data_IF_720674233729
#
_entry.id   IF_720674233729
#
_cell.length_a   1.000
_cell.length_b   1.000
_cell.length_c   1.000
_cell.angle_alpha   90.00
_cell.angle_beta   90.00
_cell.angle_gamma   90.00
#
_symmetry.space_group_name_H-M   'P 1'
#
loop_
_entity.id
_entity.type
_entity.pdbx_description
1 polymer ?
#
# COMPACT_ATOMS: atom_id res chain seq x y z
N UNK A 1 -20.34 -24.86 -68.11
CA UNK A 1 -20.87 -23.67 -66.80
C UNK A 1 -20.61 -23.62 -65.47
N UNK A 2 -20.79 -24.90 -64.77
CA UNK A 2 -20.91 -25.46 -63.78
C UNK A 2 -19.26 -25.31 -63.22
N UNK A 3 -18.32 -25.76 -63.89
CA UNK A 3 -16.82 -25.43 -63.18
C UNK A 3 -16.21 -24.15 -62.90
N UNK A 4 -16.63 -23.25 -63.97
CA UNK A 4 -16.42 -21.93 -63.99
C UNK A 4 -16.96 -20.94 -62.84
N UNK A 5 -18.24 -21.38 -62.68
CA UNK A 5 -18.40 -20.22 -61.27
C UNK A 5 -18.35 -21.14 -59.94
N UNK A 6 -17.82 -22.53 -59.98
CA UNK A 6 -16.93 -22.36 -58.34
C UNK A 6 -15.60 -21.72 -58.82
N UNK A 7 -14.82 -21.37 -59.19
CA UNK A 7 -13.39 -20.91 -59.27
C UNK A 7 -14.26 -19.33 -58.99
N UNK A 8 -15.17 -18.73 -59.76
CA UNK A 8 -14.96 -17.33 -59.39
C UNK A 8 -16.02 -17.06 -57.52
N UNK A 9 -16.58 -18.32 -57.25
CA UNK A 9 -16.83 -18.44 -55.60
C UNK A 9 -15.64 -18.41 -55.16
N UNK A 10 -15.02 -19.37 -55.19
CA UNK A 10 -13.60 -19.31 -54.23
C UNK A 10 -13.09 -18.17 -54.44
N UNK A 11 -12.77 -17.28 -55.45
CA UNK A 11 -11.57 -15.86 -55.89
C UNK A 11 -12.55 -15.00 -54.32
N UNK A 12 -13.61 -14.81 -54.56
CA UNK A 12 -14.54 -14.03 -53.63
C UNK A 12 -14.28 -14.23 -52.28
N UNK A 13 -14.41 -15.64 -52.13
CA UNK A 13 -13.99 -16.08 -50.55
C UNK A 13 -12.76 -16.08 -50.00
N UNK A 14 -11.67 -15.65 -51.00
CA UNK A 14 -10.38 -15.28 -50.54
C UNK A 14 -10.13 -13.98 -50.79
N UNK A 15 -10.52 -12.80 -50.79
CA UNK A 15 -10.92 -11.74 -51.02
C UNK A 15 -11.77 -11.14 -50.13
N UNK A 16 -11.73 -11.47 -49.66
CA UNK A 16 -12.82 -10.84 -48.09
C UNK A 16 -12.25 -11.40 -46.33
N UNK A 17 -11.21 -12.10 -46.28
CA UNK A 17 -10.53 -12.45 -45.38
C UNK A 17 -9.12 -11.63 -44.67
N UNK A 18 -8.90 -10.11 -45.55
CA UNK A 18 -7.64 -9.60 -44.98
C UNK A 18 -8.44 -8.48 -44.33
N UNK A 19 -8.95 -8.89 -43.26
CA UNK A 19 -9.55 -7.83 -41.66
C UNK A 19 -8.00 -7.56 -41.58
N UNK A 20 -7.40 -5.91 -41.93
CA UNK A 20 -6.59 -5.83 -41.12
C UNK A 20 -6.97 -5.82 -39.60
N UNK A 21 -5.62 -6.56 -39.04
CA UNK A 21 -5.15 -6.17 -37.44
C UNK A 21 -4.70 -4.84 -37.50
N UNK A 22 -5.42 -4.04 -37.24
CA UNK A 22 -5.32 -2.77 -36.98
C UNK A 22 -4.56 -2.85 -35.79
N UNK A 23 -3.35 -3.07 -35.37
CA UNK A 23 -2.56 -2.98 -34.05
C UNK A 23 -2.39 -1.38 -34.06
N UNK A 24 -3.44 -1.36 -32.97
CA UNK A 24 -3.30 0.12 -32.38
C UNK A 24 -1.63 -0.36 -31.34
N UNK A 25 -0.89 0.37 -31.96
CA UNK A 25 0.40 1.00 -31.50
C UNK A 25 -0.33 2.56 -31.27
N UNK A 26 0.28 2.11 -29.58
CA UNK A 26 0.48 3.44 -28.39
C UNK A 26 0.47 4.54 -29.67
N UNK A 27 0.07 5.66 -29.85
CA UNK A 27 0.32 7.01 -30.42
C UNK A 27 1.70 7.34 -29.81
N UNK A 28 2.59 7.77 -30.65
CA UNK A 28 3.95 7.74 -30.52
C UNK A 28 4.10 9.25 -30.02
N UNK A 29 4.56 9.65 -28.81
CA UNK A 29 4.52 10.76 -28.26
C UNK A 29 4.93 11.71 -29.56
N UNK A 30 4.71 12.88 -29.60
CA UNK A 30 4.88 14.16 -30.33
C UNK A 30 6.73 14.16 -30.50
N UNK A 31 7.24 13.85 -31.93
CA UNK A 31 8.90 14.17 -31.74
C UNK A 31 9.16 15.40 -31.55
N UNK A 32 9.84 15.69 -30.48
CA UNK A 32 10.09 16.96 -30.03
C UNK A 32 9.49 17.47 -28.53
N UNK A 33 8.95 16.54 -27.69
CA UNK A 33 8.86 16.97 -26.12
C UNK A 33 9.94 16.40 -25.32
N UNK A 34 10.63 17.25 -24.74
CA UNK A 34 11.69 16.96 -23.88
C UNK A 34 10.89 15.64 -22.72
N UNK A 35 12.09 14.66 -22.77
CA UNK A 35 11.46 13.92 -21.33
C UNK A 35 10.59 14.21 -20.18
N UNK A 36 9.49 14.02 -19.74
CA UNK A 36 8.78 14.05 -18.56
C UNK A 36 10.20 14.02 -17.99
N UNK A 37 10.38 15.02 -16.82
CA UNK A 37 10.95 15.05 -15.55
C UNK A 37 10.10 14.28 -14.22
N UNK A 38 10.07 13.51 -13.35
CA UNK A 38 9.62 13.60 -12.18
C UNK A 38 10.49 13.64 -11.41
N UNK A 39 10.38 14.08 -10.05
CA UNK A 39 11.32 13.50 -8.78
C UNK A 39 10.03 13.27 -7.24
N UNK A 40 10.88 12.27 -7.26
CA UNK A 40 10.06 11.48 -5.72
C UNK A 40 10.97 12.27 -4.64
N UNK A 41 9.97 13.22 -3.26
CA UNK A 41 10.73 13.52 -2.14
C UNK A 41 9.72 12.56 -1.36
N UNK A 42 11.10 12.37 -0.67
CA UNK A 42 10.79 11.27 0.60
C UNK A 42 10.10 12.29 1.70
N UNK A 43 9.31 11.57 2.96
CA UNK A 43 9.97 12.34 3.97
C UNK A 43 10.97 11.75 4.85
N UNK A 44 11.14 12.04 5.92
CA UNK A 44 12.51 11.81 6.82
C UNK A 44 12.35 10.62 7.31
N UNK A 45 12.12 9.21 6.52
CA UNK A 45 12.23 8.22 6.57
C UNK A 45 13.28 7.94 6.01
N UNK A 46 13.07 8.45 4.31
CA UNK A 46 14.46 8.21 3.29
C UNK A 46 14.10 6.90 3.10
N UNK A 47 15.04 6.14 2.25
CA UNK A 47 14.79 4.39 1.33
C UNK A 47 15.47 3.61 2.46
N UNK A 48 14.50 2.25 3.13
CA UNK A 48 15.58 1.36 3.59
C UNK A 48 16.77 0.80 3.28
N UNK A 49 17.62 1.60 1.74
CA UNK A 49 18.48 0.76 1.21
C UNK A 49 18.48 -1.15 0.84
N UNK A 50 17.82 -1.44 1.38
CA UNK A 50 17.57 -3.12 1.50
C UNK A 50 16.17 -3.86 0.37
N UNK A 51 16.66 -4.25 -0.52
CA UNK A 51 15.62 -4.94 -1.20
C UNK A 51 14.35 -6.00 -0.38
N UNK A 52 15.08 -6.71 1.03
CA UNK A 52 14.68 -7.46 2.05
C UNK A 52 13.61 -6.76 2.46
N UNK A 53 14.40 -5.45 2.94
CA UNK A 53 13.30 -4.94 3.91
C UNK A 53 12.63 -3.41 3.71
N UNK A 54 12.10 -3.84 2.28
CA UNK A 54 11.62 -2.37 1.92
C UNK A 54 10.41 -2.05 2.95
N UNK A 55 10.25 -0.91 2.79
CA UNK A 55 9.12 0.24 3.26
C UNK A 55 8.60 0.60 2.34
N UNK A 56 7.12 1.84 3.00
CA UNK A 56 6.53 2.95 2.56
C UNK A 56 7.50 3.43 1.07
N UNK A 57 8.45 4.15 1.45
CA UNK A 57 9.05 5.06 0.38
C UNK A 57 9.63 4.00 -0.31
N UNK A 58 10.22 2.89 -0.43
CA UNK A 58 10.81 2.13 -1.04
C UNK A 58 10.16 1.75 -2.73
N UNK A 59 8.64 1.45 -1.80
CA UNK A 59 7.05 1.29 -3.19
C UNK A 59 7.44 2.46 -3.88
N UNK A 60 6.88 3.70 -3.18
CA UNK A 60 6.92 4.66 -3.75
C UNK A 60 8.12 5.24 -4.60
N UNK A 61 9.12 4.47 -4.58
CA UNK A 61 10.61 4.33 -6.17
C UNK A 61 10.65 3.48 -6.66
N UNK A 62 9.81 1.98 -6.07
CA UNK A 62 9.84 1.35 -7.60
C UNK A 62 8.55 1.66 -8.46
N UNK A 63 7.75 2.41 -8.03
CA UNK A 63 6.90 2.73 -9.32
C UNK A 63 7.59 4.14 -10.12
N UNK A 64 8.28 4.59 -9.45
CA UNK A 64 9.04 5.66 -10.61
C UNK A 64 10.27 4.72 -11.42
N UNK A 65 10.91 3.83 -10.77
CA UNK A 65 11.63 2.70 -11.56
C UNK A 65 11.05 1.97 -12.67
N UNK A 66 9.71 1.80 -11.83
CA UNK A 66 8.83 1.28 -12.96
C UNK A 66 8.30 2.57 -14.42
N UNK A 67 8.38 3.59 -14.36
CA UNK A 67 7.78 4.58 -14.87
C UNK A 67 8.95 4.88 -16.00
N UNK A 68 10.18 5.16 -15.27
CA UNK A 68 11.51 5.08 -15.94
C UNK A 68 11.84 3.87 -17.22
N UNK A 69 11.47 2.79 -16.86
CA UNK A 69 11.80 1.70 -17.54
C UNK A 69 10.37 1.69 -18.72
N UNK A 70 9.11 1.90 -18.35
CA UNK A 70 8.36 2.05 -19.25
C UNK A 70 7.79 3.16 -20.03
N UNK A 71 7.93 4.38 -19.56
CA UNK A 71 6.94 4.67 -19.92
C UNK A 71 8.82 6.50 -20.66
N UNK A 72 9.68 5.79 -20.28
CA UNK A 72 10.96 6.49 -20.52
C UNK A 72 11.17 7.48 -19.75
N UNK A 73 11.23 7.99 -19.01
CA UNK A 73 10.52 9.31 -17.91
C UNK A 73 12.20 9.72 -17.61
N UNK A 74 12.69 10.69 -17.10
CA UNK A 74 13.94 11.25 -16.46
C UNK A 74 12.88 10.96 -15.16
N UNK A 75 14.16 10.37 -13.86
CA UNK A 75 13.31 10.49 -12.66
C UNK A 75 14.63 10.80 -11.83
N UNK A 76 14.07 11.50 -10.21
CA UNK A 76 14.91 11.74 -9.21
C UNK A 76 14.66 11.48 -8.13
N UNK A 77 15.29 11.40 -7.31
CA UNK A 77 14.97 10.43 -5.73
C UNK A 77 15.22 11.93 -4.70
N UNK A 78 14.92 12.27 -3.92
CA UNK A 78 15.39 13.85 -3.34
C UNK A 78 14.94 13.26 -1.98
N UNK A 79 15.80 12.73 -1.18
CA UNK A 79 15.73 12.18 0.19
C UNK A 79 15.68 13.57 1.30
N UNK A 80 14.85 13.91 2.52
CA UNK A 80 14.34 14.69 3.06
C UNK A 80 15.65 14.26 4.46
N UNK A 81 16.33 14.30 5.52
CA UNK A 81 16.69 14.32 6.23
C UNK A 81 15.79 15.19 7.71
N UNK A 82 15.11 16.33 7.77
CA UNK A 82 14.26 16.90 8.37
C UNK A 82 12.66 17.47 7.71
N UNK A 83 11.87 17.95 8.49
CA UNK A 83 10.95 18.43 7.88
C UNK A 83 11.11 19.50 7.32
N UNK A 84 12.47 20.53 7.97
CA UNK A 84 12.61 21.95 7.29
C UNK A 84 13.25 22.17 5.97
N UNK A 85 13.70 20.63 5.40
CA UNK A 85 14.50 20.28 3.87
C UNK A 85 12.94 20.44 3.12
N UNK A 86 12.01 20.26 3.46
CA UNK A 86 10.47 19.50 2.24
C UNK A 86 10.52 20.71 1.17
N UNK A 87 10.22 22.04 1.47
CA UNK A 87 9.92 23.16 0.77
C UNK A 87 11.44 23.37 -0.09
N UNK A 88 12.46 23.88 0.53
CA UNK A 88 13.68 24.00 0.04
C UNK A 88 14.08 23.05 -1.00
N UNK A 89 14.21 21.55 -1.37
CA UNK A 89 13.86 20.36 -2.02
C UNK A 89 13.21 20.94 -3.07
N UNK A 90 11.59 20.93 -2.77
CA UNK A 90 10.60 21.20 -3.90
C UNK A 90 10.77 22.75 -4.82
N UNK A 91 11.33 23.50 -4.01
CA UNK A 91 11.95 24.53 -4.54
C UNK A 91 13.29 24.49 -5.39
N UNK A 92 14.11 23.78 -5.24
CA UNK A 92 15.12 23.42 -6.42
C UNK A 92 14.83 22.12 -7.53
N UNK A 93 13.53 22.01 -7.03
CA UNK A 93 13.33 20.67 -8.35
C UNK A 93 12.65 21.73 -9.43
N UNK A 94 11.24 22.98 -8.96
CA UNK A 94 10.97 23.78 -9.54
C UNK A 94 12.43 24.46 -10.02
N UNK A 95 12.93 25.25 -10.08
CA UNK A 95 14.01 25.64 -10.82
C UNK A 95 14.61 25.28 -11.94
N UNK A 96 14.96 23.73 -11.53
CA UNK A 96 14.91 22.87 -12.46
C UNK A 96 14.26 22.11 -13.78
N UNK A 97 12.91 23.10 -13.30
CA UNK A 97 11.77 22.21 -14.44
C UNK A 97 11.84 21.50 -14.49
N UNK A 98 11.55 20.43 -13.50
CA UNK A 98 10.80 19.29 -12.88
C UNK A 98 9.41 19.45 -13.39
N UNK A 99 8.57 18.42 -14.36
CA UNK A 99 7.45 18.18 -14.44
C UNK A 99 6.18 17.80 -13.41
N UNK A 100 6.74 16.94 -12.54
CA UNK A 100 6.12 16.31 -11.52
C UNK A 100 7.20 16.09 -10.27
N UNK A 101 6.22 16.24 -9.05
CA UNK A 101 6.86 16.07 -7.72
C UNK A 101 5.94 15.37 -6.94
N UNK A 102 6.31 14.07 -6.59
CA UNK A 102 5.94 13.15 -5.98
C UNK A 102 6.28 13.08 -4.38
N UNK A 103 5.48 13.75 -3.60
CA UNK A 103 5.74 13.20 -2.07
C UNK A 103 5.21 12.19 -1.78
N UNK A 104 6.13 11.61 -0.83
CA UNK A 104 5.54 10.33 -0.39
C UNK A 104 4.87 10.50 1.05
N UNK A 105 3.84 10.18 1.45
CA UNK A 105 3.83 10.30 3.47
C UNK A 105 2.91 11.59 3.38
N UNK A 106 1.77 11.27 4.32
CA UNK A 106 1.32 12.63 4.68
C UNK A 106 2.37 13.59 5.42
N UNK A 107 3.25 13.65 6.27
CA UNK A 107 4.55 14.52 6.66
C UNK A 107 4.47 15.66 5.45
N UNK A 108 4.25 15.38 4.44
CA UNK A 108 4.70 16.49 3.49
C UNK A 108 3.56 17.65 3.03
N UNK A 109 2.15 17.19 3.79
CA UNK A 109 0.99 18.14 3.23
C UNK A 109 1.06 19.49 3.07
N UNK A 110 1.78 19.73 4.40
CA UNK A 110 1.92 21.48 4.41
C UNK A 110 3.12 21.65 3.21
N UNK A 111 4.02 21.12 2.90
CA UNK A 111 4.87 21.59 2.01
C UNK A 111 4.37 21.32 0.42
N UNK A 112 3.88 20.27 0.48
CA UNK A 112 3.10 20.14 -1.02
C UNK A 112 1.94 21.28 -1.28
N UNK A 113 0.83 21.47 -0.04
CA UNK A 113 0.57 22.83 0.01
C UNK A 113 0.57 24.54 -0.35
N UNK A 114 1.54 24.31 0.02
CA UNK A 114 2.28 25.42 0.43
C UNK A 114 2.98 25.72 -1.39
N UNK A 115 3.84 25.13 -1.58
CA UNK A 115 4.65 24.64 -2.86
C UNK A 115 3.64 24.70 -4.37
N UNK A 116 2.42 24.36 -3.90
CA UNK A 116 1.58 23.93 -5.18
C UNK A 116 0.75 24.87 -5.55
N UNK A 117 0.55 25.88 -4.09
CA UNK A 117 0.51 27.37 -4.83
C UNK A 117 1.27 28.82 -5.33
N UNK A 118 2.79 28.30 -4.84
CA UNK A 118 3.71 29.16 -4.97
C UNK A 118 3.81 28.87 -6.70
N UNK A 119 3.75 27.41 -6.91
CA UNK A 119 4.06 27.05 -8.59
C UNK A 119 3.01 26.27 -9.10
N UNK A 120 2.41 26.87 -9.44
CA UNK A 120 0.67 26.75 -10.24
C UNK A 120 0.71 25.95 -11.64
N UNK A 121 1.78 26.24 -12.17
CA UNK A 121 2.04 25.26 -13.42
C UNK A 121 2.80 24.16 -13.53
N UNK A 122 3.47 24.18 -12.05
CA UNK A 122 3.98 23.05 -11.93
C UNK A 122 2.86 21.46 -11.74
N UNK A 123 3.10 20.49 -11.85
CA UNK A 123 2.27 19.10 -11.53
C UNK A 123 2.88 18.45 -10.08
N UNK A 124 2.14 18.28 -9.20
CA UNK A 124 2.84 18.01 -7.94
C UNK A 124 1.06 16.30 -7.24
N UNK A 125 1.73 15.42 -6.98
CA UNK A 125 1.76 14.47 -6.22
C UNK A 125 1.62 13.94 -4.82
N UNK A 126 0.75 13.84 -4.05
CA UNK A 126 1.35 13.28 -2.69
C UNK A 126 0.62 11.93 -2.41
N UNK A 127 0.92 10.93 -1.84
CA UNK A 127 0.27 9.74 -0.92
C UNK A 127 0.18 9.70 0.43
N UNK A 128 -0.53 9.37 0.64
CA UNK A 128 -1.36 9.83 1.63
C UNK A 128 -1.57 10.65 2.74
N UNK A 129 -2.02 11.16 1.89
CA UNK A 129 -2.77 12.70 2.21
C UNK A 129 -3.47 13.61 1.10
N UNK A 130 -4.23 14.17 1.42
CA UNK A 130 -5.18 15.17 0.75
C UNK A 130 -4.65 16.27 1.06
N UNK A 131 -4.39 17.31 -0.05
CA UNK A 131 -3.92 18.62 -0.65
C UNK A 131 -5.31 19.24 -1.60
N UNK A 132 -5.92 20.22 -1.21
CA UNK A 132 -6.91 20.92 -1.91
C UNK A 132 -6.47 21.99 -2.63
N UNK A 133 -5.38 21.86 -4.26
CA UNK A 133 -4.70 22.58 -4.70
C UNK A 133 -5.11 21.89 -6.30
N UNK A 134 -5.49 22.75 -7.58
CA UNK A 134 -5.78 22.39 -8.73
C UNK A 134 -4.83 21.44 -9.65
N UNK A 135 -3.43 21.66 -8.75
CA UNK A 135 -2.77 21.14 -9.58
C UNK A 135 -2.02 20.03 -8.81
N UNK A 136 -2.84 19.62 -7.55
CA UNK A 136 -1.94 18.21 -6.71
C UNK A 136 -2.85 17.19 -6.72
N UNK A 137 -2.48 16.06 -7.45
CA UNK A 137 -3.23 14.87 -7.67
C UNK A 137 -2.94 14.12 -6.70
N UNK A 138 -3.71 14.14 -5.08
CA UNK A 138 -3.24 13.09 -4.05
C UNK A 138 -4.39 11.79 -3.65
N UNK A 139 -3.21 10.93 -3.82
CA UNK A 139 -3.48 9.24 -3.27
C UNK A 139 -3.54 9.16 -2.51
N UNK A 140 -5.04 8.53 -1.56
CA UNK A 140 -4.99 8.01 -0.54
C UNK A 140 -5.77 6.49 -0.41
N UNK A 141 -5.43 5.63 0.39
CA UNK A 141 -5.96 4.09 0.56
C UNK A 141 -7.00 3.89 1.47
N UNK A 142 -7.52 2.56 1.53
CA UNK A 142 -8.61 1.90 2.10
C UNK A 142 -7.86 1.25 3.24
N UNK A 143 -6.66 1.55 4.06
CA UNK A 143 -6.12 0.89 4.42
C UNK A 143 -6.62 0.06 5.58
N UNK A 144 -7.88 0.43 6.14
CA UNK A 144 -8.96 -0.74 7.38
C UNK A 144 -9.71 -1.74 6.40
N UNK A 145 -9.17 -1.49 5.00
CA UNK A 145 -9.55 -3.09 4.11
C UNK A 145 -8.45 -4.34 4.69
N UNK A 146 -7.57 -3.80 3.81
CA UNK A 146 -6.17 -4.58 4.40
C UNK A 146 -5.57 -5.40 5.68
N UNK A 147 -6.07 -4.16 6.65
CA UNK A 147 -5.82 -4.10 8.29
C UNK A 147 -6.70 -5.63 8.70
N UNK A 148 -8.49 -5.46 8.75
CA UNK A 148 -9.53 -6.15 8.33
C UNK A 148 -8.99 -7.64 8.11
N UNK A 149 -8.54 -7.87 6.85
CA UNK A 149 -8.15 -9.18 6.46
C UNK A 149 -7.00 -10.13 7.24
N UNK A 150 -6.29 -8.78 7.97
CA UNK A 150 -5.10 -9.74 8.46
C UNK A 150 -5.72 -9.63 10.06
N UNK A 151 -6.59 -8.87 10.29
CA UNK A 151 -7.08 -8.77 11.74
C UNK A 151 -7.57 -10.11 12.12
N UNK A 152 -8.42 -10.44 10.73
CA UNK A 152 -9.13 -12.04 11.17
C UNK A 152 -8.14 -13.10 11.37
N UNK A 153 -6.79 -13.00 10.56
CA UNK A 153 -5.91 -14.11 10.26
C UNK A 153 -5.03 -14.06 11.39
N UNK A 154 -5.07 -12.83 12.84
CA UNK A 154 -4.33 -12.64 13.84
C UNK A 154 -5.25 -13.33 14.85
N UNK A 155 -6.81 -13.01 14.72
CA UNK A 155 -8.00 -13.79 15.37
C UNK A 155 -8.01 -15.12 15.46
N UNK A 156 -7.22 -16.01 14.46
CA UNK A 156 -7.60 -17.34 14.21
C UNK A 156 -6.32 -17.75 14.99
N UNK A 157 -5.28 -17.07 14.69
CA UNK A 157 -3.97 -17.64 14.57
C UNK A 157 -3.74 -17.54 17.01
N UNK A 158 -4.36 -16.53 17.08
CA UNK A 158 -4.20 -16.58 18.22
C UNK A 158 -4.96 -17.49 19.38
N UNK A 159 -5.78 -18.01 18.72
CA UNK A 159 -6.80 -18.90 19.10
C UNK A 159 -6.26 -20.77 18.69
N UNK A 160 -5.23 -21.00 17.82
CA UNK A 160 -4.86 -22.32 17.96
C UNK A 160 -4.36 -22.78 19.02
N UNK A 161 -3.61 -24.08 19.17
CA UNK A 161 -3.51 -24.81 20.18
C UNK A 161 -2.06 -25.47 19.88
N UNK A 162 -1.32 -25.78 20.81
CA UNK A 162 0.11 -26.46 20.25
C UNK A 162 0.74 -26.17 19.30
N UNK A 163 1.10 -24.17 19.04
CA UNK A 163 2.29 -24.02 18.96
C UNK A 163 2.92 -22.88 19.94
N UNK A 164 3.98 -23.12 19.78
CA UNK A 164 5.12 -22.64 21.20
C UNK A 164 4.82 -21.05 21.14
N UNK A 165 4.42 -20.42 20.18
CA UNK A 165 4.24 -19.08 19.59
C UNK A 165 3.15 -18.61 20.29
N UNK A 166 2.15 -19.17 20.47
CA UNK A 166 0.93 -18.99 21.12
C UNK A 166 0.11 -19.61 22.34
N UNK A 167 0.06 -18.57 23.43
CA UNK A 167 -0.72 -18.68 24.58
C UNK A 167 -2.21 -19.06 24.52
N UNK A 168 -2.49 -19.31 25.71
CA UNK A 168 -4.05 -19.13 25.95
C UNK A 168 -4.89 -17.86 26.35
N UNK A 169 -3.99 -16.71 25.95
CA UNK A 169 -4.85 -15.43 26.77
C UNK A 169 -5.66 -14.84 25.67
N UNK A 170 -5.62 -15.17 24.44
CA UNK A 170 -6.32 -14.64 23.30
C UNK A 170 -6.11 -13.42 23.19
N UNK A 171 -4.97 -12.73 23.29
CA UNK A 171 -4.88 -11.32 22.91
C UNK A 171 -3.72 -10.87 21.94
N UNK A 172 -4.10 -10.31 20.83
CA UNK A 172 -3.28 -9.62 19.70
C UNK A 172 -3.08 -8.58 19.90
N UNK A 173 -1.90 -7.63 19.37
CA UNK A 173 -1.20 -6.26 19.72
C UNK A 173 -1.48 -5.86 18.50
N UNK A 174 -1.24 -4.46 18.31
CA UNK A 174 -1.36 -3.57 17.29
C UNK A 174 -0.22 -2.35 17.64
N UNK A 175 0.83 -1.96 16.88
CA UNK A 175 1.91 -1.45 16.84
C UNK A 175 2.07 -0.28 15.95
N UNK A 176 1.58 1.11 15.95
CA UNK A 176 0.95 2.04 14.93
C UNK A 176 2.67 3.04 15.29
N UNK A 177 2.83 3.91 13.84
CA UNK A 177 3.69 4.58 14.22
C UNK A 177 3.20 6.06 14.91
N UNK A 178 3.13 6.69 14.35
CA UNK A 178 2.62 8.40 14.89
C UNK A 178 0.63 8.09 15.01
N UNK A 179 0.33 9.07 15.83
CA UNK A 179 -0.99 8.76 16.42
C UNK A 179 -1.58 9.73 15.22
N UNK A 180 -2.64 9.37 14.75
CA UNK A 180 -3.02 10.39 13.73
C UNK A 180 -4.32 9.50 12.62
N UNK A 181 -5.12 10.30 11.97
CA UNK A 181 -6.24 9.38 11.36
C UNK A 181 -5.43 8.42 10.04
N UNK A 182 -4.98 8.99 9.54
CA UNK A 182 -3.99 7.39 8.86
C UNK A 182 -4.28 6.56 9.30
N UNK A 183 -2.56 6.67 10.58
CA UNK A 183 -3.05 5.10 10.94
C UNK A 183 -4.02 4.76 11.94
N UNK A 184 -5.13 5.54 12.61
CA UNK A 184 -6.44 5.04 13.02
C UNK A 184 -7.29 4.01 12.05
N UNK A 185 -7.17 4.19 10.63
CA UNK A 185 -7.56 3.29 9.99
C UNK A 185 -6.94 1.86 9.64
N UNK A 186 -5.56 1.75 9.91
CA UNK A 186 -4.82 0.58 10.10
C UNK A 186 -5.62 0.38 11.18
N UNK A 187 -5.93 0.70 12.41
CA UNK A 187 -6.17 0.30 14.02
C UNK A 187 -7.39 -0.45 13.71
N UNK A 188 -8.63 0.54 13.19
CA UNK A 188 -9.61 0.23 13.46
C UNK A 188 -10.41 -0.82 12.48
N UNK A 189 -9.57 -0.95 11.29
CA UNK A 189 -9.68 -2.19 10.45
C UNK A 189 -9.28 -3.10 11.01
N UNK A 190 -8.07 -3.67 11.59
CA UNK A 190 -7.51 -4.74 12.54
C UNK A 190 -8.18 -5.13 13.20
N UNK A 191 -8.64 -4.07 14.28
CA UNK A 191 -9.69 -4.27 15.53
C UNK A 191 -10.91 -5.20 15.02
N UNK A 192 -11.53 -4.21 13.83
CA UNK A 192 -12.82 -4.69 13.32
C UNK A 192 -12.68 -6.21 12.36
N UNK A 193 -11.48 -6.64 12.28
CA UNK A 193 -11.05 -7.88 11.60
C UNK A 193 -11.33 -9.18 12.59
N UNK A 194 -10.61 -8.96 13.71
CA UNK A 194 -10.24 -9.70 14.93
C UNK A 194 -11.36 -10.01 15.64
N UNK A 195 -12.63 -9.18 16.08
CA UNK A 195 -13.86 -8.81 16.38
C UNK A 195 -14.94 -9.68 15.29
N UNK A 196 -14.68 -9.70 14.22
CA UNK A 196 -15.16 -10.57 13.43
C UNK A 196 -15.04 -11.72 13.27
N UNK A 197 -14.00 -12.14 13.51
CA UNK A 197 -13.47 -13.82 13.42
C UNK A 197 -13.98 -14.14 14.69
N UNK A 198 -13.16 -13.60 16.23
CA UNK A 198 -13.18 -14.10 17.82
C UNK A 198 -14.06 -12.49 18.06
N UNK A 199 -14.65 -12.48 18.97
CA UNK A 199 -15.33 -11.14 19.31
C UNK A 199 -14.49 -11.17 20.80
N UNK A 200 -14.32 -12.36 21.48
CA UNK A 200 -13.54 -12.91 22.80
C UNK A 200 -11.80 -12.32 22.80
N UNK A 201 -11.27 -12.18 21.58
CA UNK A 201 -10.32 -11.85 21.38
C UNK A 201 -9.40 -10.51 21.65
N UNK A 202 -8.94 -10.32 22.28
CA UNK A 202 -8.81 -8.95 22.88
C UNK A 202 -7.59 -7.87 21.84
N UNK A 203 -7.64 -6.47 21.55
CA UNK A 203 -6.42 -6.04 21.00
C UNK A 203 -5.66 -4.92 21.53
N UNK A 204 -4.59 -4.99 21.94
CA UNK A 204 -3.62 -4.26 22.47
C UNK A 204 -3.01 -3.19 21.25
N UNK A 205 -3.51 -1.74 21.92
CA UNK A 205 -2.96 -0.87 20.55
C UNK A 205 -2.19 0.26 21.08
N UNK A 206 -0.75 0.06 20.64
CA UNK A 206 0.36 1.49 21.18
C UNK A 206 0.83 1.82 20.32
N UNK A 207 0.86 3.10 20.32
CA UNK A 207 1.56 4.35 19.13
C UNK A 207 3.13 4.38 19.84
N UNK A 208 4.26 4.22 18.97
CA UNK A 208 5.79 4.59 18.80
C UNK A 208 6.21 5.43 19.56
N UNK A 209 5.17 6.85 18.87
CA UNK A 209 5.55 7.87 18.42
C UNK A 209 6.41 8.27 17.52
N UNK A 210 6.88 7.53 16.22
CA UNK A 210 7.55 7.41 15.37
C UNK A 210 7.82 6.66 14.44
N UNK A 211 8.04 7.13 13.08
CA UNK A 211 8.03 5.72 11.81
C UNK A 211 9.60 5.68 11.72
N UNK A 212 11.06 5.81 12.47
CA UNK A 212 11.99 5.89 11.91
C UNK A 212 13.40 5.17 13.33
N UNK A 213 12.21 4.88 14.26
CA UNK A 213 12.67 4.39 15.55
C UNK A 213 12.13 3.06 15.62
N UNK A 214 13.51 1.93 15.60
CA UNK A 214 13.36 0.45 15.47
C UNK A 214 13.81 0.10 17.45
N UNK A 215 14.22 1.41 17.78
CA UNK A 215 14.86 0.48 19.35
C UNK A 215 13.23 0.94 19.85
N UNK A 216 12.29 1.93 19.64
CA UNK A 216 10.81 2.34 20.09
C UNK A 216 9.99 1.08 20.20
N UNK A 217 10.17 0.57 17.97
CA UNK A 217 9.08 -0.76 18.00
C UNK A 217 9.63 -1.80 18.65
N UNK A 218 10.72 -2.03 18.92
CA UNK A 218 10.98 -2.94 19.72
C UNK A 218 10.90 -3.19 21.27
N UNK A 219 11.06 -2.14 21.72
CA UNK A 219 10.16 -2.06 23.06
C UNK A 219 8.58 -1.94 23.30
N UNK A 220 8.01 -1.39 22.18
CA UNK A 220 6.71 -1.79 22.35
C UNK A 220 6.19 -3.00 21.77
N UNK A 221 6.87 -3.71 21.63
CA UNK A 221 6.30 -5.07 20.65
C UNK A 221 6.79 -5.89 22.04
N UNK A 222 7.57 -5.71 22.95
CA UNK A 222 8.06 -6.36 23.66
C UNK A 222 6.90 -6.18 25.51
N UNK A 223 6.57 -4.91 25.18
CA UNK A 223 6.02 -4.30 26.06
C UNK A 223 4.02 -5.57 25.45
N UNK A 224 3.86 -5.19 24.53
CA UNK A 224 3.04 -5.83 24.40
C UNK A 224 2.76 -7.27 24.28
N UNK A 225 4.31 -8.08 23.78
CA UNK A 225 4.21 -9.32 24.19
C UNK A 225 4.29 -9.74 25.97
N UNK A 226 5.21 -8.97 26.89
CA UNK A 226 4.78 -8.91 28.46
C UNK A 226 2.82 -8.71 28.88
N UNK A 227 2.36 -8.45 28.02
CA UNK A 227 0.77 -8.28 28.21
C UNK A 227 0.47 -8.94 27.70
N UNK A 228 1.22 -10.37 26.90
CA UNK A 228 0.61 -11.29 26.58
C UNK A 228 0.20 -11.73 25.08
N UNK A 229 0.13 -10.23 24.71
CA UNK A 229 0.25 -10.36 22.49
C UNK A 229 0.90 -11.74 22.26
N UNK A 230 0.43 -12.31 21.36
CA UNK A 230 1.25 -13.69 20.83
C UNK A 230 0.93 -13.44 19.29
N UNK A 231 0.59 -12.41 18.67
CA UNK A 231 0.40 -11.85 17.26
C UNK A 231 0.74 -10.66 17.21
N UNK A 232 1.42 -9.70 16.65
CA UNK A 232 1.39 -8.90 17.23
C UNK A 232 1.41 -7.84 15.50
N UNK A 233 0.97 -7.34 14.88
CA UNK A 233 0.57 -6.49 13.56
C UNK A 233 0.88 -5.26 13.58
N UNK A 234 1.98 -4.55 12.86
CA UNK A 234 2.63 -2.82 12.90
C UNK A 234 1.88 -2.39 11.70
N UNK A 235 1.81 -0.75 11.85
CA UNK A 235 1.40 0.27 10.78
C UNK A 235 2.33 1.09 11.65
N UNK A 236 4.06 0.85 11.54
CA UNK A 236 4.74 2.27 12.37
C UNK A 236 5.80 2.30 11.02
N UNK A 237 5.91 1.80 10.15
CA UNK A 237 7.26 2.00 9.02
C UNK A 237 8.69 1.38 9.50
N UNK A 238 9.23 2.15 9.48
CA UNK A 238 10.84 1.74 9.92
C UNK A 238 10.85 1.24 11.59
N UNK A 239 9.99 2.08 11.91
CA UNK A 239 9.76 1.69 13.45
C UNK A 239 8.99 0.01 13.96
N UNK A 240 8.45 -0.30 12.88
CA UNK A 240 7.89 -1.70 12.59
C UNK A 240 8.71 -3.02 12.82
N UNK A 241 9.99 -2.84 11.73
CA UNK A 241 11.12 -3.54 11.78
C UNK A 241 11.34 -3.85 13.29
N UNK A 242 11.49 -3.08 14.24
CA UNK A 242 11.88 -3.27 15.66
C UNK A 242 10.68 -4.62 16.28
N UNK A 243 9.65 -4.33 15.62
CA UNK A 243 8.56 -5.83 16.61
C UNK A 243 9.01 -6.79 15.57
N UNK A 244 9.35 -6.66 14.55
CA UNK A 244 10.31 -8.30 14.31
C UNK A 244 11.16 -8.23 15.41
N UNK A 245 12.42 -7.65 15.25
CA UNK A 245 13.14 -8.29 16.42
C UNK A 245 13.04 -8.69 17.58
N UNK A 246 11.74 -7.95 18.36
CA UNK A 246 11.04 -8.46 19.49
C UNK A 246 10.30 -10.20 19.66
N UNK A 247 9.87 -10.23 18.35
CA UNK A 247 8.83 -11.45 17.75
C UNK A 247 10.71 -12.52 18.21
N UNK A 248 11.10 -12.17 17.53
CA UNK A 248 12.38 -13.51 17.37
C UNK A 248 13.01 -13.67 18.58
N UNK A 249 13.59 -12.06 19.41
CA UNK A 249 13.86 -12.43 20.54
C UNK A 249 12.33 -13.47 21.78
N UNK A 250 11.14 -12.90 21.52
CA UNK A 250 10.07 -13.39 23.08
C UNK A 250 9.51 -14.43 22.37
N UNK A 251 9.75 -14.78 21.08
CA UNK A 251 8.82 -16.21 20.48
C UNK A 251 7.62 -15.87 20.17
N UNK A 252 7.20 -14.92 19.64
CA UNK A 252 5.84 -14.58 19.17
C UNK A 252 5.58 -14.25 17.74
N UNK A 253 4.51 -14.31 17.41
CA UNK A 253 4.12 -13.80 15.34
C UNK A 253 4.15 -12.73 15.41
N UNK A 254 4.29 -12.05 14.32
CA UNK A 254 4.17 -10.97 13.52
C UNK A 254 3.53 -10.45 12.38
N UNK A 255 2.72 -9.63 11.97
CA UNK A 255 2.37 -9.01 10.69
C UNK A 255 2.82 -8.09 10.80
N UNK A 256 3.38 -8.05 9.21
CA UNK A 256 3.97 -6.96 8.51
C UNK A 256 2.80 -6.13 7.78
N UNK A 257 3.26 -4.80 6.75
CA UNK A 257 2.96 -3.80 6.27
C UNK A 257 3.39 -3.54 4.94
N UNK A 258 2.67 -2.93 4.37
CA UNK A 258 3.17 -2.17 2.99
C UNK A 258 3.34 -3.03 2.02
N UNK A 259 4.77 -4.29 1.91
CA UNK A 259 5.11 -4.86 1.51
C UNK A 259 4.67 -6.74 2.15
N UNK A 260 5.44 -7.91 1.32
CA UNK A 260 5.51 -9.15 1.91
C UNK A 260 6.74 -8.96 2.83
N UNK A 261 6.87 -8.71 4.33
CA UNK A 261 7.99 -8.77 5.11
C UNK A 261 8.66 -9.89 5.69
N UNK A 262 8.28 -10.92 5.15
CA UNK A 262 8.33 -12.51 5.56
C UNK A 262 10.16 -12.60 6.00
N UNK A 263 10.82 -11.82 5.20
CA UNK A 263 12.59 -11.84 5.25
C UNK A 263 13.13 -11.23 5.91
N UNK A 264 12.14 -10.23 6.48
CA UNK A 264 12.68 -9.63 8.03
C UNK A 264 12.81 -10.36 8.77
N UNK A 265 11.89 -11.33 9.26
CA UNK A 265 11.94 -12.12 10.78
C UNK A 265 11.56 -13.54 9.96
N UNK A 266 12.23 -14.58 9.15
CA UNK A 266 11.79 -15.70 8.79
C UNK A 266 11.45 -16.62 9.77
N UNK A 267 10.13 -17.42 9.66
CA UNK A 267 9.50 -18.03 10.44
C UNK A 267 8.90 -17.66 11.33
N UNK A 268 8.72 -15.56 11.88
CA UNK A 268 7.80 -15.14 12.93
C UNK A 268 6.59 -14.20 12.07
N UNK A 269 7.27 -13.86 10.70
CA UNK A 269 6.15 -12.97 10.28
C UNK A 269 5.30 -13.74 9.36
N UNK A 270 3.83 -14.13 9.75
CA UNK A 270 2.79 -14.95 9.34
C UNK A 270 2.21 -14.40 8.20
N UNK A 271 2.24 -13.32 7.99
CA UNK A 271 1.70 -12.81 6.93
C UNK A 271 2.10 -11.23 6.55
N UNK A 272 1.37 -10.37 5.57
CA UNK A 272 1.68 -8.44 5.87
C UNK A 272 0.45 -8.52 4.69
N UNK A 273 0.05 -7.01 5.12
CA UNK A 273 -0.99 -5.82 4.76
C UNK A 273 -0.18 -5.46 3.48
N UNK A 274 -0.87 -5.73 2.08
CA UNK A 274 -0.32 -5.02 1.35
C UNK A 274 -0.91 -3.82 0.49
N UNK A 275 -0.18 -2.79 0.27
CA UNK A 275 -0.67 -1.49 0.21
C UNK A 275 0.73 -0.71 -1.20
N UNK A 276 0.04 -1.35 -2.00
CA UNK A 276 0.35 -1.11 -3.61
C UNK A 276 0.69 1.01 -3.87
N UNK A 277 1.51 1.37 -3.24
CA UNK A 277 2.85 2.82 -2.87
C UNK A 277 3.14 2.73 -4.44
N UNK A 278 3.21 1.86 -5.13
CA UNK A 278 4.30 1.82 -6.33
C UNK A 278 3.40 1.69 -7.62
N UNK A 279 2.19 2.04 -7.32
CA UNK A 279 1.26 1.96 -8.33
C UNK A 279 0.35 3.16 -7.93
N UNK A 280 0.28 4.36 -7.00
CA UNK A 280 -0.33 5.67 -7.00
C UNK A 280 0.95 6.35 -7.78
N UNK A 281 2.55 6.02 -7.24
CA UNK A 281 3.01 7.07 -7.47
C UNK A 281 3.73 6.66 -9.54
N UNK A 282 3.57 5.20 -9.59
CA UNK A 282 3.72 5.01 -11.51
C UNK A 282 2.51 5.69 -12.00
N UNK A 283 1.45 5.88 -11.66
CA UNK A 283 -0.13 6.60 -12.16
C UNK A 283 0.17 8.05 -12.01
N UNK A 284 0.67 8.51 -11.15
CA UNK A 284 0.96 10.21 -10.51
C UNK A 284 1.48 10.46 -12.19
N UNK A 285 2.60 9.34 -12.26
CA UNK A 285 3.94 9.42 -13.74
C UNK A 285 3.63 9.67 -15.32
N UNK A 286 2.94 8.72 -15.06
CA UNK A 286 1.90 8.12 -16.42
C UNK A 286 0.94 8.97 -16.37
N UNK A 287 0.27 9.67 -16.04
CA UNK A 287 -0.80 10.46 -16.16
C UNK A 287 -0.53 12.06 -16.84
N UNK A 288 0.93 12.72 -16.40
CA UNK A 288 2.07 13.42 -16.54
C UNK A 288 2.65 13.23 -18.31
N UNK A 289 2.74 12.14 -17.82
CA UNK A 289 3.32 11.50 -19.21
C UNK A 289 2.48 11.67 -20.63
N UNK A 290 1.13 11.32 -20.29
CA UNK A 290 0.10 11.12 -21.23
C UNK A 290 -0.63 12.34 -21.40
N UNK A 291 -0.39 13.20 -20.21
CA UNK A 291 -1.02 14.58 -20.78
C UNK A 291 -2.20 14.21 -20.32
N UNK A 292 -2.64 13.49 -19.45
CA UNK A 292 -3.53 13.47 -19.06
C UNK A 292 -4.21 13.73 -16.96
N UNK A 293 -3.06 14.31 -16.55
CA UNK A 293 -2.90 14.71 -15.21
C UNK A 293 -3.78 15.58 -14.89
N UNK A 294 -4.68 15.13 -13.91
CA UNK A 294 -5.87 15.93 -13.30
C UNK A 294 -5.47 16.31 -11.14
N UNK A 295 -5.70 17.58 -10.93
CA UNK A 295 -5.77 16.84 -9.46
C UNK A 295 -6.79 16.65 -8.88
N UNK A 296 -7.20 16.65 -7.74
CA UNK A 296 -8.03 15.94 -6.91
C UNK A 296 -7.57 14.65 -6.11
N UNK A 297 -8.42 14.22 -5.67
CA UNK A 297 -8.50 12.56 -4.33
C UNK A 297 -8.92 11.91 -5.82
N UNK A 298 -7.95 10.81 -5.63
CA UNK A 298 -7.75 9.24 -5.95
C UNK A 298 -7.67 7.93 -4.78
N UNK A 299 -8.83 7.19 -4.61
CA UNK A 299 -8.84 6.31 -3.45
C UNK A 299 -8.43 5.21 -4.29
N UNK A 300 -7.76 4.29 -3.54
CA UNK A 300 -7.08 3.08 -4.07
C UNK A 300 -7.05 2.05 -2.85
N UNK A 301 -8.04 1.27 -3.25
CA UNK A 301 -8.70 -0.05 -2.56
C UNK A 301 -8.75 -0.86 -2.25
N UNK A 302 -9.30 -2.27 -1.92
CA UNK A 302 -9.41 -3.66 -2.71
C UNK A 302 -9.75 -3.91 -4.22
N UNK A 303 -10.27 -3.29 -4.18
CA UNK A 303 -10.75 -3.43 -5.98
C UNK A 303 -10.53 -2.90 -7.04
N UNK A 304 -9.22 -1.84 -6.39
CA UNK A 304 -8.73 -1.30 -7.20
C UNK A 304 -6.71 -1.98 -7.51
N UNK A 305 -6.88 -3.46 -6.79
CA UNK A 305 -5.63 -3.36 -5.98
C UNK A 305 -4.86 -2.92 -5.64
N UNK A 306 -5.25 -1.48 -5.09
CA UNK A 306 -4.48 -0.60 -4.37
C UNK A 306 -3.95 -1.10 -2.63
N UNK A 307 -5.04 -2.16 -2.45
CA UNK A 307 -4.74 -2.96 -1.27
C UNK A 307 -5.03 -4.16 -0.76
N UNK A 308 -3.96 -4.91 0.00
CA UNK A 308 -4.28 -6.50 -0.13
C UNK A 308 -3.64 -7.07 1.02
N UNK A 309 -3.14 -8.36 0.85
CA UNK A 309 -2.91 -9.08 2.09
C UNK A 309 -1.94 -10.51 1.21
N UNK A 310 -1.20 -10.72 2.35
CA UNK A 310 -0.18 -11.86 1.75
C UNK A 310 -0.34 -12.74 3.11
N UNK A 311 0.12 -14.34 2.84
CA UNK A 311 0.14 -15.36 3.93
C UNK A 311 1.52 -15.76 3.69
N UNK A 312 2.84 -15.61 4.41
CA UNK A 312 4.24 -16.06 4.28
C UNK A 312 3.81 -17.70 3.68
N UNK A 313 4.38 -18.54 2.74
CA UNK A 313 4.61 -19.59 2.59
C UNK A 313 4.53 -20.62 3.20
N UNK A 314 5.67 -20.65 3.72
CA UNK A 314 6.34 -21.70 4.66
C UNK A 314 5.58 -21.77 5.78
N UNK A 315 4.64 -20.56 6.50
CA UNK A 315 3.86 -20.40 7.37
C UNK A 315 2.16 -20.75 6.96
N UNK A 316 2.07 -20.81 6.09
CA UNK A 316 0.77 -21.03 5.25
C UNK A 316 -0.28 -22.28 6.15
N UNK A 317 0.61 -23.02 6.72
CA UNK A 317 0.14 -24.41 6.99
C UNK A 317 -0.68 -24.17 8.81
N UNK A 318 -0.23 -22.79 8.84
CA UNK A 318 -1.05 -22.83 10.39
C UNK A 318 -2.50 -22.41 10.22
N UNK A 319 -2.63 -21.54 9.01
CA UNK A 319 -4.12 -21.50 8.99
C UNK A 319 -4.65 -22.68 8.18
N UNK A 320 -6.61 -23.02 8.82
CA UNK A 320 -6.48 -24.04 8.10
C UNK A 320 -7.66 -22.99 6.87
N UNK A 321 -8.05 -24.20 5.90
CA UNK A 321 -8.82 -23.90 4.82
C UNK A 321 -9.97 -23.13 4.88
N UNK A 322 -10.76 -23.44 5.91
CA UNK A 322 -11.94 -22.63 6.77
C UNK A 322 -12.03 -20.84 6.91
N UNK A 323 -10.49 -20.37 7.36
CA UNK A 323 -10.22 -19.31 7.94
C UNK A 323 -9.67 -18.45 6.51
N UNK A 324 -9.03 -19.34 5.63
CA UNK A 324 -8.99 -18.91 4.40
C UNK A 324 -10.06 -18.54 3.46
N UNK A 325 -11.13 -19.52 3.28
CA UNK A 325 -12.53 -18.94 2.23
C UNK A 325 -13.31 -17.47 3.27
N UNK A 326 -13.24 -18.13 4.81
CA UNK A 326 -14.11 -16.76 5.28
C UNK A 326 -12.93 -15.15 5.06
N UNK A 327 -11.81 -15.18 4.68
CA UNK A 327 -10.81 -13.87 4.75
C UNK A 327 -10.91 -13.32 2.96
N UNK A 328 -11.20 -14.29 2.00
CA UNK A 328 -11.89 -14.64 0.78
C UNK A 328 -13.08 -13.58 0.48
N UNK A 329 -14.09 -14.18 1.26
CA UNK A 329 -15.33 -14.04 1.38
C UNK A 329 -15.41 -12.98 2.04
N UNK A 330 -14.96 -12.62 2.97
CA UNK A 330 -15.11 -10.89 3.74
C UNK A 330 -14.22 -9.82 2.33
N UNK A 331 -13.20 -10.55 1.42
CA UNK A 331 -12.21 -9.40 0.78
C UNK A 331 -13.33 -9.52 -0.24
N UNK A 332 -13.94 -10.24 -0.92
CA UNK A 332 -15.30 -9.74 -1.94
C UNK A 332 -16.34 -9.13 -1.14
N UNK A 333 -16.80 -9.73 -0.12
CA UNK A 333 -17.84 -8.33 0.32
C UNK A 333 -17.24 -6.72 0.27
N UNK A 334 -15.91 -6.66 0.87
CA UNK A 334 -15.82 -5.10 0.11
C UNK A 334 -15.44 -4.76 -1.14
N UNK A 335 -15.03 -5.90 -1.90
CA UNK A 335 -15.40 -5.15 -3.46
C UNK A 335 -16.74 -5.02 -3.92
N UNK A 336 -17.22 -5.81 -3.52
CA UNK A 336 -18.85 -6.11 -3.67
C UNK A 336 -19.57 -4.40 -3.32
N UNK A 337 -18.99 -4.28 -1.82
CA UNK A 337 -19.32 -3.39 -1.06
C UNK A 337 -20.55 -3.52 -0.21
N UNK A 338 -20.65 -4.69 0.19
CA UNK A 338 -21.74 -5.13 0.97
C UNK A 338 -20.82 -4.66 2.64
N UNK A 339 -19.81 -5.23 2.59
CA UNK A 339 -18.77 -4.81 3.54
C UNK A 339 -18.30 -3.73 3.84
N UNK A 340 -18.51 -2.83 4.92
CA UNK A 340 -17.91 -1.34 4.82
C UNK A 340 -16.69 -1.42 5.76
N UNK A 341 -15.87 -1.13 5.92
CA UNK A 341 -14.98 -1.46 7.29
C UNK A 341 -14.89 0.07 8.14
N UNK A 342 -14.84 0.17 9.17
CA UNK A 342 -14.95 0.85 9.82
C UNK A 342 -13.56 1.83 9.81
N UNK A 343 -13.17 3.12 9.55
CA UNK A 343 -11.96 3.70 9.02
C UNK A 343 -11.34 4.52 10.67
N UNK A 344 -12.80 4.86 11.33
CA UNK A 344 -12.73 5.57 12.29
C UNK A 344 -12.94 4.89 13.94
N UNK A 345 -12.29 5.19 15.20
CA UNK A 345 -12.61 4.46 15.94
C UNK A 345 -14.61 5.14 16.34
N UNK A 346 -14.80 5.90 16.33
CA UNK A 346 -16.02 5.94 16.12
C UNK A 346 -17.04 5.27 15.47
N UNK A 347 -16.48 5.01 14.27
CA UNK A 347 -17.34 4.31 13.39
C UNK A 347 -17.32 2.56 13.80
N UNK A 348 -16.00 2.25 14.52
CA UNK A 348 -15.73 0.97 14.85
C UNK A 348 -16.77 0.62 16.02
N UNK A 349 -17.15 1.26 17.05
CA UNK A 349 -18.10 1.16 18.16
C UNK A 349 -19.34 0.70 17.43
N UNK A 350 -19.81 1.43 16.28
CA UNK A 350 -21.12 1.01 15.67
C UNK A 350 -21.32 0.00 14.76
N UNK A 351 -19.75 -0.68 14.41
CA UNK A 351 -19.70 -1.97 13.07
C UNK A 351 -20.47 -2.90 14.12
N UNK A 352 -21.06 -3.61 12.98
CA UNK A 352 -21.62 -5.35 12.85
C UNK A 352 -20.74 -6.08 12.60
N UNK A 353 -20.35 -7.19 13.07
CA UNK A 353 -19.31 -8.11 11.95
C UNK A 353 -20.74 -9.04 11.12
N UNK A 354 -19.53 -8.92 9.95
CA UNK A 354 -20.75 -9.56 8.71
C UNK A 354 -20.73 -11.33 9.20
N UNK A 355 -21.96 -11.67 8.80
CA UNK A 355 -21.58 -13.70 9.16
C UNK A 355 -20.96 -13.79 7.51
N UNK A 356 -20.09 -14.71 8.08
CA UNK A 356 -19.11 -15.70 7.12
C UNK A 356 -18.87 -17.20 7.01
#
# INVERSE_FOLDING_TARGET
MKKAFLVLLILIFALSLSIAFISCKPAAAPEGAGKVKAAMLTDVGGLSGSEENKGFNDLGWDGFKQAEKDLGVEILLVESREQADYEANIRKLAEQKFDLVVGIGYLLTDAINNMAQQYPDMKFAIIDSVVDQPNVASFTFTEEQGSFLVGMLASYLTSITGNDKINADKIVGFVGGMEGALIEKFETGYKAGVMTFDPDVQVLSVYTGSFVDAGKGKETGISEYNNKADVIYHAAGESGLGVFEAAKEKNFFAIGVDTDQKNAAPGFVVASMIKHVEVASFTAIRDVADGTFKGGIRILGIGDAGIGYTITPDLKSLFSQDIIDKVEAAQKMMIDGTLIVPSTLADLEKFKAPEL
#
